data_IF_991523087720
#
_entry.id   IF_991523087720
#
_cell.length_a   1.000
_cell.length_b   1.000
_cell.length_c   1.000
_cell.angle_alpha   90.00
_cell.angle_beta   90.00
_cell.angle_gamma   90.00
#
_symmetry.space_group_name_H-M   'P 1'
#
loop_
_entity.id
_entity.type
_entity.pdbx_description
1 polymer ?
#
# COMPACT_ATOMS: atom_id res chain seq x y z
N UNK A 1 3.91 4.33 -38.32
CA UNK A 1 5.56 3.89 -38.09
C UNK A 1 5.79 3.49 -36.64
N UNK A 2 6.39 2.00 -36.92
CA UNK A 2 6.16 1.58 -36.07
C UNK A 2 7.30 1.81 -35.00
N UNK A 3 6.70 2.20 -33.59
CA UNK A 3 7.66 2.82 -32.23
C UNK A 3 8.23 1.76 -31.43
N UNK A 4 9.12 0.31 -31.85
CA UNK A 4 9.52 -0.81 -31.16
C UNK A 4 10.31 -0.10 -29.77
N UNK A 5 10.64 -0.88 -29.60
CA UNK A 5 11.29 -1.24 -28.31
C UNK A 5 13.54 -0.78 -29.14
N UNK A 6 13.61 0.03 -28.45
CA UNK A 6 15.07 0.58 -29.27
C UNK A 6 16.15 0.39 -27.96
N UNK A 7 17.47 -0.77 -28.11
CA UNK A 7 18.27 -0.55 -27.48
C UNK A 7 19.42 -0.07 -27.78
N UNK A 8 20.00 0.75 -26.95
CA UNK A 8 21.53 0.85 -27.24
C UNK A 8 22.38 0.73 -26.30
N UNK A 9 23.44 0.44 -26.52
CA UNK A 9 24.70 -0.54 -25.40
C UNK A 9 25.14 -1.86 -26.09
N UNK A 10 25.58 -2.54 -25.06
CA UNK A 10 26.74 -3.64 -25.52
C UNK A 10 25.87 -4.67 -25.24
N UNK A 11 26.60 -5.75 -26.20
CA UNK A 11 25.64 -7.09 -27.23
C UNK A 11 26.89 -7.82 -26.82
N UNK A 12 26.37 -8.89 -26.77
CA UNK A 12 27.03 -10.87 -26.53
C UNK A 12 26.42 -11.80 -26.78
N UNK A 13 26.73 -12.59 -27.87
CA UNK A 13 25.98 -13.20 -28.66
C UNK A 13 24.64 -12.77 -29.05
N UNK A 14 24.52 -11.72 -29.43
CA UNK A 14 23.46 -10.97 -30.17
C UNK A 14 22.18 -10.76 -29.26
N UNK A 15 22.34 -11.11 -27.69
CA UNK A 15 21.60 -10.01 -26.67
C UNK A 15 22.34 -9.20 -26.37
N UNK A 16 21.53 -8.79 -25.72
CA UNK A 16 21.79 -7.29 -24.67
C UNK A 16 22.68 -7.45 -23.56
N UNK A 17 23.79 -7.14 -23.66
CA UNK A 17 24.37 -7.57 -21.93
C UNK A 17 25.61 -6.55 -21.81
N UNK A 18 25.91 -6.24 -20.71
CA UNK A 18 26.43 -5.46 -19.87
C UNK A 18 26.12 -3.65 -19.83
N UNK A 19 26.40 -2.71 -20.00
CA UNK A 19 25.54 -1.37 -20.23
C UNK A 19 24.76 -0.94 -21.21
N UNK A 20 23.88 -0.47 -20.93
CA UNK A 20 22.57 0.18 -22.14
C UNK A 20 21.43 1.18 -21.51
N UNK A 21 20.82 1.37 -22.62
CA UNK A 21 19.78 2.00 -22.07
C UNK A 21 18.72 1.59 -23.44
N UNK A 22 17.49 1.46 -23.22
CA UNK A 22 16.16 0.68 -23.72
C UNK A 22 15.54 2.14 -23.84
N UNK A 23 15.16 2.02 -24.85
CA UNK A 23 13.57 3.36 -24.97
C UNK A 23 12.54 2.79 -25.76
N UNK A 24 11.57 3.05 -25.64
CA UNK A 24 9.96 3.18 -26.36
C UNK A 24 9.86 4.35 -26.64
N UNK A 25 9.46 4.07 -27.97
CA UNK A 25 9.10 5.81 -28.91
C UNK A 25 9.76 6.74 -28.63
N UNK A 26 10.96 6.54 -28.60
CA UNK A 26 12.22 7.58 -28.19
C UNK A 26 12.45 8.18 -26.70
N UNK A 27 11.53 7.49 -25.64
CA UNK A 27 11.41 7.72 -24.21
C UNK A 27 12.62 6.60 -24.03
N UNK A 28 13.38 7.01 -23.06
CA UNK A 28 14.28 6.13 -22.15
C UNK A 28 13.11 5.42 -21.22
N UNK A 29 13.20 4.17 -21.25
CA UNK A 29 12.50 3.07 -20.36
C UNK A 29 13.24 2.69 -19.36
N UNK A 30 14.96 2.49 -19.60
CA UNK A 30 15.49 2.10 -18.72
C UNK A 30 16.85 2.46 -19.22
N UNK A 31 17.86 2.42 -17.84
CA UNK A 31 19.03 2.59 -18.07
C UNK A 31 20.14 1.78 -17.03
N UNK A 32 21.20 1.15 -17.61
CA UNK A 32 21.57 0.26 -16.56
C UNK A 32 22.20 -1.15 -16.99
N UNK A 33 22.73 -1.95 -16.84
CA UNK A 33 23.45 -2.94 -16.52
C UNK A 33 21.96 -4.14 -17.36
N UNK A 34 22.43 -4.86 -18.44
CA UNK A 34 21.67 -5.91 -19.04
C UNK A 34 22.27 -7.36 -18.80
N UNK A 35 22.01 -8.82 -18.46
CA UNK A 35 22.40 -9.86 -18.75
C UNK A 35 21.34 -10.73 -19.96
N UNK A 36 22.04 -11.15 -20.34
CA UNK A 36 21.14 -12.42 -21.43
C UNK A 36 19.93 -11.81 -21.81
N UNK A 37 19.35 -10.33 -22.31
CA UNK A 37 19.05 -9.56 -22.95
C UNK A 37 18.00 -9.06 -21.90
N UNK A 38 18.17 -9.17 -21.07
CA UNK A 38 17.35 -8.98 -19.42
C UNK A 38 17.62 -7.85 -18.81
N UNK A 39 17.04 -6.67 -18.36
CA UNK A 39 17.17 -5.71 -17.22
C UNK A 39 17.67 -6.30 -16.39
N UNK A 40 19.25 -5.99 -15.87
CA UNK A 40 19.76 -6.45 -14.37
C UNK A 40 19.73 -5.51 -13.70
N UNK A 41 19.94 -4.41 -13.65
CA UNK A 41 20.51 -3.33 -12.65
C UNK A 41 20.81 -2.01 -12.85
N UNK A 42 20.03 -1.43 -12.98
CA UNK A 42 19.76 -0.05 -13.07
C UNK A 42 18.89 0.84 -12.61
N UNK A 43 18.40 2.46 -13.94
CA UNK A 43 17.10 2.82 -13.35
C UNK A 43 16.34 2.92 -14.16
N UNK A 44 14.84 2.69 -13.99
CA UNK A 44 14.02 2.63 -15.23
C UNK A 44 12.24 3.06 -14.91
N UNK A 45 11.71 3.06 -15.72
CA UNK A 45 10.35 3.75 -16.24
C UNK A 45 9.44 2.47 -16.37
N UNK A 46 7.98 2.47 -15.84
CA UNK A 46 7.09 1.50 -16.77
C UNK A 46 6.06 2.38 -16.85
N UNK A 47 5.23 2.21 -17.24
CA UNK A 47 3.97 3.12 -18.32
C UNK A 47 2.70 2.23 -18.40
N UNK A 48 1.74 3.13 -17.86
CA UNK A 48 -0.17 2.22 -18.09
C UNK A 48 -0.14 2.82 -19.52
N UNK A 49 0.30 4.54 -20.07
CA UNK A 49 0.77 4.41 -21.54
C UNK A 49 1.28 4.98 -21.86
N UNK A 50 1.72 5.41 -23.11
CA UNK A 50 2.76 6.23 -23.74
C UNK A 50 2.97 7.45 -23.09
N UNK A 51 2.31 8.30 -22.28
CA UNK A 51 2.17 9.14 -21.96
C UNK A 51 2.37 9.37 -20.02
N UNK A 52 1.81 7.78 -19.11
CA UNK A 52 1.28 7.95 -17.81
C UNK A 52 2.65 7.32 -17.61
N UNK A 53 2.94 7.59 -16.61
CA UNK A 53 4.43 6.79 -15.34
C UNK A 53 3.42 6.14 -14.40
N UNK A 54 3.84 4.65 -14.51
CA UNK A 54 3.15 3.90 -13.47
C UNK A 54 3.88 3.80 -12.65
N UNK A 55 5.59 3.70 -12.82
CA UNK A 55 7.06 3.71 -11.88
C UNK A 55 8.14 4.00 -12.20
N UNK A 56 8.30 4.88 -11.17
CA UNK A 56 10.04 4.97 -11.75
C UNK A 56 10.96 4.54 -10.74
N UNK A 57 12.19 4.56 -10.96
CA UNK A 57 13.21 4.01 -9.69
C UNK A 57 13.97 3.37 -9.76
N UNK A 58 14.62 2.57 -9.21
CA UNK A 58 15.80 1.37 -9.22
C UNK A 58 15.50 -0.01 -9.40
N UNK A 59 16.20 -0.35 -10.20
CA UNK A 59 16.08 -2.14 -10.46
C UNK A 59 17.27 -2.96 -10.26
N UNK A 60 17.21 -3.93 -9.39
CA UNK A 60 18.02 -5.41 -9.56
C UNK A 60 17.30 -6.40 -9.50
N UNK A 61 18.26 -7.25 -10.18
CA UNK A 61 17.88 -8.48 -11.07
C UNK A 61 16.82 -8.59 -11.76
N UNK A 62 16.74 -7.27 -12.43
CA UNK A 62 15.26 -7.21 -13.34
C UNK A 62 14.20 -6.83 -12.47
N UNK A 63 14.27 -6.74 -11.48
CA UNK A 63 12.87 -6.72 -10.29
C UNK A 63 12.98 -4.86 -9.71
N UNK A 64 11.76 -4.38 -9.84
CA UNK A 64 11.97 -2.90 -8.75
C UNK A 64 12.88 -3.30 -7.34
N UNK A 65 13.98 -2.64 -7.44
CA UNK A 65 14.67 -2.63 -5.96
C UNK A 65 15.69 -1.67 -5.55
N UNK A 66 15.01 -0.86 -4.58
CA UNK A 66 15.67 0.60 -4.36
C UNK A 66 15.13 1.17 -4.07
N UNK A 67 15.39 2.91 -4.49
CA UNK A 67 14.30 3.70 -4.49
C UNK A 67 13.62 3.76 -5.60
N UNK A 68 12.28 4.38 -5.10
CA UNK A 68 11.55 4.16 -5.83
C UNK A 68 9.97 4.73 -5.74
N UNK A 69 9.13 5.46 -7.10
CA UNK A 69 8.33 6.10 -6.79
C UNK A 69 7.00 5.49 -7.70
N UNK A 70 5.98 5.33 -7.43
CA UNK A 70 4.79 4.40 -7.77
C UNK A 70 3.41 5.75 -8.01
N UNK A 71 2.77 5.68 -8.85
CA UNK A 71 1.45 6.77 -9.92
C UNK A 71 0.64 6.25 -9.83
N UNK A 72 -0.61 7.15 -9.95
CA UNK A 72 -1.60 6.68 -10.12
C UNK A 72 -2.38 6.79 -11.57
N UNK A 73 -3.27 6.43 -12.30
CA UNK A 73 -3.20 6.95 -13.78
C UNK A 73 -3.60 8.28 -14.13
N UNK A 74 -3.60 9.41 -12.80
CA UNK A 74 -3.42 10.69 -13.29
C UNK A 74 -2.51 11.56 -12.49
N UNK A 75 -1.66 10.35 -12.62
CA UNK A 75 -0.10 11.00 -12.40
C UNK A 75 0.09 11.43 -10.87
N UNK A 76 -0.87 11.09 -9.73
CA UNK A 76 -0.28 11.53 -8.11
C UNK A 76 0.71 10.32 -7.83
N UNK A 77 1.35 10.68 -7.01
CA UNK A 77 2.10 9.58 -6.14
C UNK A 77 1.18 9.11 -5.12
N UNK A 78 1.00 7.66 -5.27
CA UNK A 78 0.56 6.54 -4.18
C UNK A 78 1.50 5.85 -3.37
N UNK A 79 2.74 6.04 -3.95
CA UNK A 79 3.67 5.46 -3.39
C UNK A 79 5.09 5.98 -3.96
N UNK A 80 6.04 6.21 -2.38
CA UNK A 80 7.31 6.76 -2.80
C UNK A 80 8.54 6.28 -1.18
N UNK A 81 9.18 5.18 -1.78
CA UNK A 81 10.48 4.31 -0.78
C UNK A 81 11.20 3.56 -1.46
N UNK A 82 11.09 2.87 -0.92
CA UNK A 82 12.35 1.45 -1.21
C UNK A 82 11.28 0.67 -1.86
N UNK A 83 12.27 -0.16 -2.54
CA UNK A 83 11.08 -1.50 -3.14
C UNK A 83 12.13 -2.45 -2.40
N UNK A 84 11.83 -3.54 -2.86
CA UNK A 84 12.61 -5.07 -2.45
C UNK A 84 11.65 -5.80 -3.00
N UNK A 85 12.63 -6.70 -4.10
CA UNK A 85 11.78 -7.97 -5.11
C UNK A 85 10.62 -7.20 -5.79
N UNK A 86 10.06 -6.18 -6.40
CA UNK A 86 8.93 -5.47 -6.87
C UNK A 86 8.12 -5.44 -5.62
N UNK A 87 7.90 -5.76 -4.33
CA UNK A 87 7.21 -5.29 -3.05
C UNK A 87 7.59 -3.54 -2.64
N UNK A 88 6.25 -3.03 -2.34
CA UNK A 88 6.77 -1.99 -1.50
C UNK A 88 7.39 -2.43 -0.07
N UNK A 89 8.41 -1.60 0.09
CA UNK A 89 9.19 -2.28 1.60
C UNK A 89 9.22 -1.23 3.14
N UNK A 90 9.69 -0.09 2.34
CA UNK A 90 9.54 0.79 3.65
C UNK A 90 9.36 2.42 2.90
N UNK A 91 8.63 3.35 3.47
CA UNK A 91 8.48 4.83 2.49
C UNK A 91 7.13 5.12 2.93
N UNK A 92 6.06 5.67 2.60
CA UNK A 92 5.00 6.38 2.69
C UNK A 92 3.93 5.89 1.36
N UNK A 93 2.58 5.49 1.39
CA UNK A 93 2.13 5.58 0.57
C UNK A 93 0.52 5.15 0.93
N UNK A 94 -0.13 5.17 0.02
CA UNK A 94 -1.68 4.92 -0.59
C UNK A 94 -1.80 3.40 -1.18
N UNK A 95 -2.97 2.61 -0.49
CA UNK A 95 -3.62 1.58 -1.03
C UNK A 95 -5.22 1.50 -1.54
N UNK A 96 -5.51 1.29 -2.28
CA UNK A 96 -6.40 1.31 -2.77
C UNK A 96 -7.59 -0.13 -3.20
N UNK A 97 -8.68 -0.28 -2.59
CA UNK A 97 -9.60 -1.23 -3.18
C UNK A 97 -9.68 -1.19 -4.32
N UNK A 98 -10.13 -2.26 -5.26
CA UNK A 98 -10.45 -3.32 -6.66
C UNK A 98 -11.70 -1.85 -7.03
N UNK A 99 -12.08 -1.39 -6.34
CA UNK A 99 -13.59 -0.06 -6.24
C UNK A 99 -12.87 1.42 -6.23
N UNK A 100 -11.77 1.39 -6.16
CA UNK A 100 -11.02 2.46 -6.02
C UNK A 100 -11.17 3.55 -4.70
N UNK A 101 -11.59 2.71 -3.91
CA UNK A 101 -11.47 3.54 -2.09
C UNK A 101 -10.08 3.23 -1.73
N UNK A 102 -9.68 4.43 -1.34
CA UNK A 102 -8.64 4.39 -0.33
C UNK A 102 -8.79 3.28 0.93
N UNK A 103 -7.85 2.35 1.43
CA UNK A 103 -7.77 1.37 2.07
C UNK A 103 -6.66 1.86 3.48
N UNK A 104 -5.80 2.53 2.84
CA UNK A 104 -4.80 2.89 3.51
C UNK A 104 -4.31 4.29 2.97
N UNK A 105 -3.67 5.11 3.87
CA UNK A 105 -2.69 6.19 3.49
C UNK A 105 -1.46 6.40 4.96
N UNK A 106 -0.14 5.98 4.42
CA UNK A 106 0.42 6.03 5.83
C UNK A 106 1.90 5.35 5.61
N UNK A 107 2.76 5.40 6.51
CA UNK A 107 4.08 4.31 6.33
C UNK A 107 3.80 3.20 6.23
N UNK A 108 4.88 2.68 5.47
CA UNK A 108 4.97 1.00 5.36
C UNK A 108 6.54 0.95 5.82
N UNK A 109 6.75 -0.53 6.24
CA UNK A 109 7.57 -0.94 6.91
C UNK A 109 7.78 -2.63 7.02
N UNK A 110 8.87 -3.07 6.02
CA UNK A 110 8.93 -4.54 5.84
C UNK A 110 8.40 -5.23 5.11
N UNK A 111 7.32 -4.25 4.14
CA UNK A 111 6.51 -4.78 3.70
C UNK A 111 5.15 -4.19 4.00
N UNK A 112 5.43 -4.45 5.16
CA UNK A 112 3.42 -4.01 6.15
C UNK A 112 3.05 -2.73 6.09
N UNK A 113 1.58 -2.49 6.07
CA UNK A 113 1.19 -1.18 6.89
C UNK A 113 1.75 -0.74 8.46
N UNK A 114 2.74 0.40 8.56
CA UNK A 114 3.27 0.47 10.24
C UNK A 114 2.51 1.70 10.78
N UNK A 115 2.41 2.30 10.07
CA UNK A 115 1.75 4.33 11.10
C UNK A 115 0.87 4.64 9.58
N UNK A 116 -0.34 4.99 9.91
CA UNK A 116 -1.44 5.78 9.23
C UNK A 116 -2.48 5.67 9.38
N UNK A 117 -3.36 6.46 8.93
CA UNK A 117 -4.84 5.94 8.96
C UNK A 117 -5.37 4.86 7.35
N UNK A 118 -6.05 3.84 8.41
CA UNK A 118 -6.99 2.51 7.66
C UNK A 118 -7.79 1.89 7.46
N UNK A 119 -8.40 1.44 6.38
CA UNK A 119 -9.69 0.56 6.77
C UNK A 119 -9.65 -0.63 6.13
N UNK A 120 -10.14 -1.41 6.77
CA UNK A 120 -10.42 -2.80 7.42
C UNK A 120 -11.92 -3.81 7.10
N UNK A 121 -12.57 -4.51 6.22
CA UNK A 121 -13.28 -4.96 5.91
C UNK A 121 -13.26 -6.63 7.00
N UNK A 122 -13.77 -7.11 8.57
CA UNK A 122 -14.09 -8.43 8.70
C UNK A 122 -14.84 -9.39 8.04
N UNK A 123 -14.13 -10.44 7.95
CA UNK A 123 -15.57 -11.65 7.34
C UNK A 123 -15.99 -11.66 7.71
N UNK A 124 -17.06 -10.86 9.28
CA UNK A 124 -18.18 -10.81 9.47
C UNK A 124 -19.01 -9.06 8.42
N UNK A 125 -17.87 -8.62 7.73
CA UNK A 125 -18.77 -7.65 6.98
C UNK A 125 -18.54 -6.43 8.00
N UNK A 126 -17.67 -6.36 9.28
CA UNK A 126 -17.67 -5.28 10.20
C UNK A 126 -16.31 -4.13 9.37
N UNK A 127 -17.05 -3.18 9.13
CA UNK A 127 -15.45 -2.54 8.88
C UNK A 127 -15.40 -1.62 10.04
N UNK A 128 -14.12 -1.32 9.77
CA UNK A 128 -13.24 -0.61 10.83
C UNK A 128 -12.50 0.65 10.17
N UNK A 129 -12.52 1.37 10.34
CA UNK A 129 -12.07 3.06 10.00
C UNK A 129 -10.97 3.46 11.35
N UNK A 130 -9.75 3.95 10.74
CA UNK A 130 -8.93 4.37 12.03
C UNK A 130 -7.54 3.93 11.70
N UNK A 131 -6.71 5.05 12.52
CA UNK A 131 -4.94 4.73 12.81
C UNK A 131 -4.48 3.17 13.59
N UNK A 132 -3.31 3.27 13.10
CA UNK A 132 -2.64 2.35 13.19
C UNK A 132 -1.25 2.40 13.38
N UNK A 133 -0.56 2.06 14.81
CA UNK A 133 0.70 2.35 14.55
C UNK A 133 0.98 0.82 14.88
N UNK A 134 2.78 0.82 14.33
CA UNK A 134 3.62 -0.31 14.68
C UNK A 134 2.66 -1.66 14.00
N UNK A 135 1.81 -1.20 12.87
CA UNK A 135 0.76 -2.30 12.43
C UNK A 135 -0.60 -2.76 13.21
N UNK A 136 -0.61 -2.05 14.09
CA UNK A 136 -1.80 -2.09 15.08
C UNK A 136 -2.74 -1.25 15.12
N UNK A 137 -3.90 -2.07 15.32
CA UNK A 137 -5.12 -0.53 15.32
C UNK A 137 -4.78 -0.12 16.61
N UNK A 138 -5.29 1.30 16.69
CA UNK A 138 -5.07 2.15 17.85
C UNK A 138 -6.26 2.50 18.42
N UNK A 139 -6.58 3.65 17.66
CA UNK A 139 -7.78 4.13 17.64
C UNK A 139 -8.97 4.30 16.42
N UNK A 140 -9.64 3.91 16.79
CA UNK A 140 -10.97 4.07 15.62
C UNK A 140 -12.30 3.58 15.58
N UNK A 141 -13.15 3.65 14.50
CA UNK A 141 -14.32 3.14 14.49
C UNK A 141 -14.74 1.49 13.98
N UNK A 142 -15.83 0.98 14.59
CA UNK A 142 -16.11 0.13 13.79
C UNK A 142 -17.66 0.31 13.21
N UNK A 143 -17.80 -0.33 12.10
CA UNK A 143 -19.34 -0.11 11.42
C UNK A 143 -20.06 -1.44 10.73
N UNK A 144 -20.78 -1.16 11.07
CA UNK A 144 -21.91 -2.26 10.81
C UNK A 144 -23.07 -2.45 10.02
N UNK A 145 -23.44 -2.65 8.61
CA UNK A 145 -24.11 -2.22 7.58
C UNK A 145 -24.32 -0.77 7.28
N UNK A 146 -23.29 -0.33 7.43
CA UNK A 146 -23.17 1.87 7.53
C UNK A 146 -23.55 2.51 8.52
N UNK A 147 -23.92 1.73 10.24
CA UNK A 147 -24.00 2.08 11.51
C UNK A 147 -22.66 2.14 11.78
N UNK A 148 -22.57 2.80 13.08
CA UNK A 148 -21.24 2.59 14.23
C UNK A 148 -21.63 1.95 15.35
N UNK A 149 -20.73 0.94 15.41
CA UNK A 149 -21.27 0.27 16.15
C UNK A 149 -20.22 -0.26 17.54
N UNK A 150 -19.05 0.73 17.50
CA UNK A 150 -18.13 1.21 18.51
C UNK A 150 -17.37 2.41 18.11
N UNK A 151 -17.12 3.54 19.16
CA UNK A 151 -15.94 4.05 18.84
C UNK A 151 -14.96 4.28 19.93
N UNK A 152 -14.06 3.72 19.69
CA UNK A 152 -12.98 3.87 20.50
C UNK A 152 -11.26 3.11 20.71
N UNK A 153 -10.39 2.75 21.28
CA UNK A 153 -9.18 2.76 21.54
C UNK A 153 -9.48 1.33 21.40
N UNK A 154 -7.73 0.57 20.92
CA UNK A 154 -7.28 -0.78 20.40
C UNK A 154 -5.83 -1.28 21.20
N UNK A 155 -6.17 -2.13 22.09
CA UNK A 155 -4.78 -2.57 21.98
C UNK A 155 -4.42 -4.15 21.93
N UNK A 156 -3.71 -4.60 20.80
CA UNK A 156 -3.17 -5.75 20.31
C UNK A 156 -4.33 -6.17 19.22
N UNK A 157 -4.75 -5.58 18.55
CA UNK A 157 -6.31 -5.61 17.43
C UNK A 157 -7.20 -5.95 18.29
N UNK A 158 -7.39 -5.72 19.66
CA UNK A 158 -9.17 -5.72 20.37
C UNK A 158 -9.11 -4.58 21.13
N UNK A 159 -10.60 -4.34 20.75
CA UNK A 159 -11.35 -3.27 21.80
C UNK A 159 -10.58 -3.41 23.10
N UNK A 160 -10.16 -2.03 23.75
CA UNK A 160 -9.63 -1.85 24.95
C UNK A 160 -10.33 -0.56 25.73
N UNK A 161 -10.79 0.62 25.14
CA UNK A 161 -11.64 1.02 25.83
C UNK A 161 -12.30 2.08 24.93
N UNK A 162 -13.61 2.36 24.92
CA UNK A 162 -14.51 3.03 23.86
C UNK A 162 -16.07 2.95 24.37
N UNK A 163 -16.86 3.38 23.73
CA UNK A 163 -18.04 3.68 23.00
C UNK A 163 -18.64 2.25 22.22
N UNK A 164 -19.94 1.71 22.71
CA UNK A 164 -20.50 0.56 21.78
C UNK A 164 -21.99 1.04 21.69
N UNK A 165 -22.02 0.61 20.61
CA UNK A 165 -23.22 1.54 20.22
C UNK A 165 -24.49 0.68 19.29
N UNK A 166 -26.06 0.13 19.48
CA UNK A 166 -26.75 -0.70 18.83
C UNK A 166 -28.12 0.42 18.54
N UNK A 167 -28.11 0.65 17.24
CA UNK A 167 -29.29 1.10 16.34
C UNK A 167 -29.24 2.91 16.66
N UNK A 168 -27.36 3.40 17.04
CA UNK A 168 -26.96 4.96 17.52
C UNK A 168 -27.65 5.23 18.72
N UNK A 169 -27.98 4.14 19.47
CA UNK A 169 -28.10 4.27 21.10
C UNK A 169 -26.83 3.71 21.69
N UNK A 170 -26.22 4.73 22.57
CA UNK A 170 -25.30 4.01 23.32
C UNK A 170 -25.71 2.76 24.75
N UNK A 171 -24.83 1.71 23.90
CA UNK A 171 -25.51 0.73 24.96
C UNK A 171 -24.16 0.42 26.01
N UNK A 172 -22.83 0.87 25.91
CA UNK A 172 -21.99 0.36 26.69
C UNK A 172 -20.74 1.53 26.87
N UNK A 173 -20.12 2.09 27.57
CA UNK A 173 -19.37 2.95 27.24
C UNK A 173 -18.08 2.64 28.56
N UNK A 174 -17.28 2.06 28.14
CA UNK A 174 -15.62 1.74 29.18
C UNK A 174 -14.79 1.06 28.43
N UNK A 175 -13.95 0.13 29.45
CA UNK A 175 -12.94 -0.39 29.49
C UNK A 175 -13.22 -2.11 28.97
N UNK A 176 -12.47 -2.39 28.34
CA UNK A 176 -12.54 -4.17 27.57
C UNK A 176 -11.37 -4.87 28.19
N UNK A 177 -11.58 -6.27 28.46
CA UNK A 177 -9.91 -6.92 28.61
C UNK A 177 -10.40 -8.25 27.66
N UNK A 178 -9.23 -8.42 26.84
CA UNK A 178 -9.37 -9.45 25.53
C UNK A 178 -10.52 -9.24 25.50
N UNK A 179 -11.13 -8.13 24.59
CA UNK A 179 -11.82 -7.34 23.33
C UNK A 179 -13.77 -7.82 24.08
N UNK A 180 -13.43 -8.44 25.41
CA UNK A 180 -14.95 -8.14 26.35
C UNK A 180 -15.20 -7.30 26.95
N UNK A 181 -16.54 -6.78 27.21
CA UNK A 181 -16.32 -5.77 28.29
C UNK A 181 -16.05 -6.11 29.57
N UNK A 182 -15.61 -5.16 30.45
CA UNK A 182 -15.04 -5.41 31.81
C UNK A 182 -15.52 -4.99 32.71
N UNK A 183 -15.46 -3.15 32.41
CA UNK A 183 -15.64 -2.02 33.36
C UNK A 183 -16.29 -1.08 32.73
N UNK A 184 -17.28 -0.64 33.21
CA UNK A 184 -18.17 0.41 32.44
C UNK A 184 -18.89 0.42 32.60
N UNK A 185 -19.89 1.36 32.10
CA UNK A 185 -21.43 1.82 32.29
C UNK A 185 -22.67 1.39 30.76
N UNK A 186 -23.35 0.28 31.24
CA UNK A 186 -24.12 -0.10 29.96
C UNK A 186 -25.66 -0.01 30.40
N UNK A 187 -26.11 -0.37 29.23
CA UNK A 187 -27.66 -0.70 29.41
C UNK A 187 -27.81 -2.08 29.68
N UNK A 188 -28.66 -3.20 30.29
CA UNK A 188 -28.84 -4.86 30.09
C UNK A 188 -30.41 -4.50 29.54
N UNK A 189 -30.19 -5.44 28.26
CA UNK A 189 -31.16 -5.71 27.26
C UNK A 189 -32.09 -6.90 28.71
N UNK A 190 -33.25 -5.99 28.98
CA UNK A 190 -34.27 -7.01 29.78
C UNK A 190 -34.54 -7.91 28.80
#
# INVERSE_FOLDING_TARGET
MSGGLKYEGEYEDGLYNGKGVEYIYNVITFEGEFINGKRWKGKGKEYYTYNKILYEGEYKNGKRDGKGKEYDKNGNIIFEGIYLNNNKWEGYGKEFSYDGKLIFEGQFKEGKKWEGFGREISECGILFEGNYFEGQKQKGKEYYNRKIIFDGEYKNNMRSEGTEYQDGNIIFKGKYLDGKKWNGEGKKKD
#
